data_IF_672490424158
#
_entry.id   IF_672490424158
#
_cell.length_a   1.000
_cell.length_b   1.000
_cell.length_c   1.000
_cell.angle_alpha   90.00
_cell.angle_beta   90.00
_cell.angle_gamma   90.00
#
_symmetry.space_group_name_H-M   'P 1'
#
loop_
_entity.id
_entity.type
_entity.pdbx_description
1 polymer ?
#
# COMPACT_ATOMS: atom_id res chain seq x y z
N UNK A 1 -0.14 -7.62 33.40
CA UNK A 1 -1.05 -7.78 32.46
C UNK A 1 -0.70 -7.79 31.15
N UNK A 2 -0.34 -9.10 30.81
CA UNK A 2 0.28 -9.31 29.32
C UNK A 2 -0.13 -8.85 28.15
N UNK A 3 -0.56 -7.61 27.55
CA UNK A 3 -1.38 -7.34 26.53
C UNK A 3 0.02 -8.20 25.48
N UNK A 4 -0.77 -9.06 25.19
CA UNK A 4 -0.93 -9.85 23.31
C UNK A 4 -0.49 -8.70 22.69
N UNK A 5 0.21 -8.36 22.52
CA UNK A 5 0.91 -7.80 21.15
C UNK A 5 0.51 -8.53 19.78
N UNK A 6 -1.00 -8.26 19.11
CA UNK A 6 -1.74 -9.24 18.24
C UNK A 6 -0.52 -9.20 17.14
N UNK A 7 -0.06 -10.03 16.74
CA UNK A 7 1.01 -10.36 15.66
C UNK A 7 0.54 -10.62 14.40
N UNK A 8 0.28 -9.51 13.38
CA UNK A 8 -0.17 -9.53 12.04
C UNK A 8 0.12 -10.79 10.89
N UNK A 9 1.39 -11.35 11.84
CA UNK A 9 1.82 -12.33 11.01
C UNK A 9 1.20 -13.53 10.79
N UNK A 10 -0.38 -13.38 10.80
CA UNK A 10 -0.89 -15.04 10.48
C UNK A 10 -1.94 -14.84 9.34
N UNK A 11 -1.56 -13.58 8.27
CA UNK A 11 -2.53 -13.75 6.95
C UNK A 11 -1.40 -13.99 5.74
N UNK A 12 0.06 -14.28 6.11
CA UNK A 12 1.12 -14.05 5.45
C UNK A 12 1.02 -15.86 4.59
N UNK A 13 -0.19 -16.66 4.97
CA UNK A 13 0.36 -18.04 4.30
C UNK A 13 -0.41 -18.46 3.76
N UNK A 14 -1.62 -18.09 3.48
CA UNK A 14 -2.92 -18.35 2.35
C UNK A 14 -2.89 -17.88 1.19
N UNK A 15 -1.96 -17.84 -0.09
CA UNK A 15 -2.26 -18.40 -1.53
C UNK A 15 -0.95 -18.22 -2.20
N UNK A 16 -0.82 -19.93 -2.00
CA UNK A 16 0.60 -19.89 -3.16
C UNK A 16 -0.15 -20.52 -4.37
N UNK A 17 -0.54 -19.07 -4.97
CA UNK A 17 -0.88 -19.29 -6.57
C UNK A 17 -1.03 -18.29 -7.69
N UNK A 18 0.16 -17.42 -7.12
CA UNK A 18 0.83 -16.31 -8.12
C UNK A 18 2.15 -17.51 -8.58
N UNK A 19 2.57 -18.02 -9.68
CA UNK A 19 3.60 -18.58 -9.95
C UNK A 19 4.29 -17.56 -11.12
N UNK A 20 5.64 -16.97 -10.93
CA UNK A 20 6.14 -15.91 -11.05
C UNK A 20 5.93 -14.34 -10.81
N UNK A 21 6.68 -13.82 -9.29
CA UNK A 21 7.33 -13.47 -9.62
C UNK A 21 8.09 -12.84 -7.86
N UNK A 22 9.09 -12.92 -7.68
CA UNK A 22 9.67 -12.09 -6.51
C UNK A 22 9.35 -12.70 -5.20
N UNK A 23 9.87 -13.43 -4.61
CA UNK A 23 9.97 -13.16 -2.29
C UNK A 23 10.21 -11.65 -2.36
N UNK A 24 9.12 -10.77 -2.18
CA UNK A 24 8.69 -10.02 -1.59
C UNK A 24 8.84 -9.80 -0.06
N UNK A 25 10.24 -10.19 0.84
CA UNK A 25 10.34 -10.20 1.83
C UNK A 25 9.48 -8.73 1.97
N UNK A 26 8.11 -9.08 2.92
CA UNK A 26 7.43 -8.16 3.67
C UNK A 26 8.24 -7.67 4.94
N UNK A 27 9.30 -6.91 5.03
CA UNK A 27 10.11 -6.19 5.65
C UNK A 27 8.72 -4.64 6.50
N UNK A 28 8.68 -5.61 7.58
CA UNK A 28 7.50 -4.23 8.39
C UNK A 28 8.00 -2.61 8.01
N UNK A 29 7.44 -1.91 7.37
CA UNK A 29 7.84 -0.75 7.17
C UNK A 29 7.56 -0.08 8.23
N UNK A 30 8.67 0.49 8.54
CA UNK A 30 8.59 2.03 9.54
C UNK A 30 7.56 3.20 9.24
N UNK A 31 6.24 3.03 9.39
CA UNK A 31 5.04 4.08 8.53
C UNK A 31 5.51 5.69 9.23
N UNK A 32 5.98 6.58 8.79
CA UNK A 32 5.93 7.95 9.19
C UNK A 32 4.47 8.72 9.32
N UNK A 33 4.02 9.36 9.98
CA UNK A 33 2.58 9.96 10.15
C UNK A 33 3.44 11.24 9.49
N UNK A 34 2.83 11.75 8.25
CA UNK A 34 2.80 12.76 7.60
C UNK A 34 2.23 13.70 7.79
N UNK A 35 0.90 13.76 9.01
CA UNK A 35 0.41 14.53 9.21
C UNK A 35 0.50 16.50 9.37
N UNK A 36 2.17 16.15 9.68
CA UNK A 36 2.99 17.29 10.01
C UNK A 36 3.13 18.15 9.26
N UNK A 37 3.52 17.50 7.88
CA UNK A 37 3.58 18.49 6.20
C UNK A 37 2.17 19.03 6.02
N UNK A 38 2.64 20.33 5.62
CA UNK A 38 1.68 21.67 4.99
C UNK A 38 1.05 21.16 4.04
N UNK A 39 -0.55 21.06 3.65
CA UNK A 39 -1.89 20.38 3.06
C UNK A 39 -1.04 20.57 1.62
N UNK A 40 -0.84 22.00 1.16
CA UNK A 40 0.05 22.05 -0.32
C UNK A 40 1.07 21.14 -0.83
N UNK A 41 1.65 21.06 0.28
CA UNK A 41 2.89 20.14 -0.33
C UNK A 41 2.46 18.85 -0.32
N UNK A 42 1.46 17.92 0.70
CA UNK A 42 0.68 16.78 0.73
C UNK A 42 -0.20 16.83 -0.94
N UNK A 43 -0.55 17.90 -1.55
CA UNK A 43 -1.47 17.77 -2.43
C UNK A 43 -0.74 18.32 -4.02
N UNK A 44 0.26 18.60 -3.40
CA UNK A 44 1.44 19.13 -5.04
C UNK A 44 1.32 18.27 -6.06
N UNK A 45 1.49 19.06 -7.32
CA UNK A 45 1.44 18.42 -8.58
C UNK A 45 2.49 17.37 -8.61
N UNK A 46 3.26 17.36 -7.87
CA UNK A 46 4.45 15.90 -7.77
C UNK A 46 4.11 14.99 -6.95
N UNK A 47 3.48 14.76 -5.47
CA UNK A 47 3.33 13.97 -4.53
C UNK A 47 1.79 13.26 -5.61
N UNK A 48 1.37 13.93 -6.76
CA UNK A 48 0.67 13.18 -7.08
C UNK A 48 1.16 11.95 -8.42
N UNK A 49 2.31 12.89 -9.02
CA UNK A 49 2.74 12.39 -9.85
C UNK A 49 3.25 11.16 -9.41
N UNK A 50 4.26 11.07 -8.36
CA UNK A 50 4.56 10.17 -7.63
C UNK A 50 4.19 8.81 -7.10
N UNK A 51 2.83 9.07 -6.79
CA UNK A 51 1.86 8.45 -6.33
C UNK A 51 1.62 7.34 -7.42
N UNK A 52 1.14 8.53 -8.71
CA UNK A 52 0.75 7.39 -9.60
C UNK A 52 2.11 6.69 -10.64
N UNK A 53 3.19 6.76 -10.11
CA UNK A 53 4.41 5.99 -10.38
C UNK A 53 4.39 5.04 -9.56
N UNK A 54 4.11 5.16 -7.95
CA UNK A 54 3.84 4.35 -7.27
C UNK A 54 2.98 3.01 -7.16
N UNK A 55 1.77 3.41 -7.78
CA UNK A 55 0.33 2.55 -8.21
C UNK A 55 1.52 1.69 -9.79
N UNK A 56 1.94 2.58 -10.37
CA UNK A 56 2.62 2.14 -11.66
C UNK A 56 3.88 0.77 -10.97
N UNK A 57 4.45 0.85 -9.85
CA UNK A 57 5.35 -0.02 -9.57
C UNK A 57 4.63 -1.56 -8.78
N UNK A 58 3.75 -1.03 -8.76
CA UNK A 58 2.90 -2.37 -7.94
C UNK A 58 2.74 -3.45 -8.75
N UNK A 59 2.58 -5.14 -8.23
CA UNK A 59 2.81 -5.83 -9.37
C UNK A 59 1.31 -6.42 -9.89
N UNK A 60 1.32 -6.44 -11.22
CA UNK A 60 -0.25 -6.27 -11.56
C UNK A 60 -0.80 -6.68 -10.96
N UNK A 61 -1.13 -7.82 -10.26
CA UNK A 61 -2.22 -8.56 -9.17
C UNK A 61 -2.78 -7.76 -8.14
N UNK A 62 -1.62 -6.50 -7.85
CA UNK A 62 -1.77 -5.91 -6.61
C UNK A 62 -2.83 -4.43 -7.27
N UNK A 63 -2.07 -4.33 -8.21
CA UNK A 63 -2.63 -3.05 -9.05
C UNK A 63 -4.20 -2.91 -9.59
N UNK A 64 -4.54 -3.97 -10.00
CA UNK A 64 -5.49 -4.42 -10.42
C UNK A 64 -6.56 -4.38 -9.41
N UNK A 65 -6.20 -5.07 -8.64
CA UNK A 65 -7.28 -5.09 -7.03
C UNK A 65 -7.53 -3.72 -6.89
N UNK A 66 -6.62 -2.87 -6.39
CA UNK A 66 -6.46 -1.52 -5.84
C UNK A 66 -7.42 -0.42 -7.19
N UNK A 67 -7.31 -0.74 -8.26
CA UNK A 67 -7.71 0.25 -9.44
C UNK A 67 -8.89 -0.13 -9.28
N UNK A 68 -9.55 -1.23 -9.40
CA UNK A 68 -11.21 -1.99 -9.32
C UNK A 68 -11.62 -0.98 -8.07
N UNK A 69 -11.11 -1.07 -6.82
CA UNK A 69 -11.83 -0.77 -5.84
C UNK A 69 -11.49 0.63 -5.27
N UNK A 70 -10.33 1.31 -5.51
CA UNK A 70 -10.27 2.38 -4.54
C UNK A 70 -10.72 3.76 -6.09
N UNK A 71 -10.36 3.54 -6.95
CA UNK A 71 -10.47 4.12 -8.14
C UNK A 71 -11.72 3.87 -9.03
N UNK A 72 -12.19 3.03 -9.12
CA UNK A 72 -13.19 2.66 -10.05
C UNK A 72 -14.38 2.43 -8.96
N UNK A 73 -14.09 1.86 -7.79
CA UNK A 73 -15.15 2.25 -6.60
C UNK A 73 -15.94 0.69 -6.60
N UNK A 74 -15.56 -0.44 -7.09
CA UNK A 74 -16.41 -1.65 -7.10
C UNK A 74 -16.50 -1.90 -5.33
N UNK A 75 -17.38 -3.05 -5.31
CA UNK A 75 -17.38 -3.09 -4.38
C UNK A 75 -16.46 -4.68 -4.29
N UNK A 76 -15.73 -5.13 -2.96
CA UNK A 76 -15.41 -6.63 -3.08
C UNK A 76 -15.61 -7.73 -3.39
N UNK A 77 -16.83 -8.11 -3.90
CA UNK A 77 -17.96 -8.94 -4.23
C UNK A 77 -17.54 -8.63 -5.91
N UNK A 78 -18.36 -7.65 -6.18
CA UNK A 78 -18.18 -7.72 -7.54
C UNK A 78 -16.26 -7.42 -8.35
N UNK A 79 -15.43 -7.31 -7.49
CA UNK A 79 -13.84 -7.22 -8.22
C UNK A 79 -13.69 -8.74 -7.91
N UNK A 80 -14.53 -9.68 -6.88
CA UNK A 80 -14.04 -10.83 -6.60
C UNK A 80 -14.91 -11.91 -8.06
N UNK A 81 -15.98 -11.29 -8.59
CA UNK A 81 -16.66 -11.97 -9.55
C UNK A 81 -15.72 -11.34 -11.12
N UNK A 82 -15.16 -10.42 -10.95
CA UNK A 82 -14.50 -9.77 -12.59
C UNK A 82 -12.98 -10.37 -12.43
N UNK A 83 -12.55 -10.58 -11.32
CA UNK A 83 -11.27 -11.07 -11.36
C UNK A 83 -10.84 -13.23 -11.18
N UNK A 84 -12.14 -13.70 -10.82
CA UNK A 84 -12.36 -14.87 -10.73
C UNK A 84 -11.36 -15.22 -9.23
N UNK A 85 -11.45 -14.51 -8.24
CA UNK A 85 -10.59 -14.83 -7.27
C UNK A 85 -11.14 -14.60 -6.06
N UNK A 86 -11.12 -15.45 -4.88
CA UNK A 86 -11.64 -15.41 -3.80
C UNK A 86 -11.81 -13.99 -3.07
N UNK A 87 -12.95 -13.72 -2.17
CA UNK A 87 -13.10 -12.30 -1.18
C UNK A 87 -11.79 -12.08 -0.43
N UNK A 88 -11.34 -13.26 0.07
CA UNK A 88 -10.56 -13.36 1.46
C UNK A 88 -9.10 -12.60 0.36
N UNK A 89 -8.77 -13.34 -0.68
CA UNK A 89 -7.61 -13.03 -1.98
C UNK A 89 -7.36 -11.08 -2.00
N UNK A 90 -8.77 -10.73 -2.06
CA UNK A 90 -9.09 -9.80 -2.77
C UNK A 90 -8.50 -8.52 -1.25
N UNK A 91 -8.84 -8.89 0.14
CA UNK A 91 -8.79 -7.87 1.29
C UNK A 91 -7.32 -7.93 1.40
N UNK A 92 -6.43 -9.44 1.18
CA UNK A 92 -4.95 -9.53 1.54
C UNK A 92 -4.45 -8.53 0.35
N UNK A 93 -4.78 -8.72 -1.23
CA UNK A 93 -3.95 -8.36 -1.82
C UNK A 93 -4.25 -6.35 -1.99
N UNK A 94 -5.52 -6.13 -1.03
CA UNK A 94 -5.43 -4.76 -0.92
C UNK A 94 -4.84 -3.96 0.06
N UNK A 95 -4.43 -5.19 1.04
CA UNK A 95 -3.70 -4.76 2.12
C UNK A 95 -2.36 -4.64 1.81
N UNK A 96 -1.98 -5.11 1.13
CA UNK A 96 -0.20 -5.56 0.54
C UNK A 96 -0.09 -4.49 -0.50
N UNK A 97 -1.34 -4.09 -1.39
CA UNK A 97 -1.27 -2.95 -2.49
C UNK A 97 -1.21 -1.54 -1.53
N UNK A 98 -1.95 -1.51 -0.56
CA UNK A 98 -1.67 -0.10 0.32
C UNK A 98 -0.78 -0.29 1.29
N UNK A 99 -0.28 -0.95 1.93
CA UNK A 99 1.32 -1.21 2.63
C UNK A 99 2.63 -1.15 1.67
N UNK A 100 2.54 -1.24 0.54
CA UNK A 100 3.36 -1.13 0.02
C UNK A 100 3.49 0.71 -0.73
N UNK A 101 2.12 0.84 -1.12
CA UNK A 101 2.16 2.58 -1.33
C UNK A 101 2.35 3.19 -0.12
N UNK A 102 1.98 2.98 0.69
CA UNK A 102 2.55 3.35 2.17
C UNK A 102 3.72 3.68 2.50
N UNK A 103 4.55 2.47 1.90
CA UNK A 103 5.71 2.66 2.28
C UNK A 103 6.52 3.56 1.44
N UNK A 104 6.78 3.54 -0.15
CA UNK A 104 7.16 4.06 -1.02
C UNK A 104 6.22 5.91 -0.72
N UNK A 105 5.43 5.91 -0.26
CA UNK A 105 5.21 7.39 0.19
C UNK A 105 5.93 7.97 1.65
N UNK A 106 6.11 6.69 2.62
CA UNK A 106 7.25 6.87 3.49
C UNK A 106 8.59 7.39 3.28
N UNK A 107 9.03 7.04 2.18
CA UNK A 107 10.23 6.93 1.62
C UNK A 107 10.41 8.28 1.26
N UNK A 108 9.00 8.83 0.40
CA UNK A 108 8.98 10.07 -0.60
C UNK A 108 8.74 11.58 0.56
N UNK A 109 7.40 11.28 1.68
CA UNK A 109 7.23 12.64 2.71
C UNK A 109 8.34 12.34 3.47
N UNK A 110 9.23 11.30 3.82
CA UNK A 110 10.26 11.57 5.13
C UNK A 110 11.60 12.51 4.54
N UNK A 111 11.88 12.03 3.23
CA UNK A 111 12.81 12.91 2.67
C UNK A 111 12.60 14.39 2.83
N UNK A 112 11.64 14.72 2.36
CA UNK A 112 11.01 16.22 2.36
C UNK A 112 10.24 16.43 3.93
N UNK A 113 9.99 15.99 4.94
CA UNK A 113 10.08 16.09 6.04
C UNK A 113 11.63 16.48 6.73
N UNK A 114 12.42 16.32 6.34
CA UNK A 114 14.38 15.81 6.91
C UNK A 114 14.57 17.61 6.26
N UNK A 115 14.31 17.09 5.02
CA UNK A 115 14.76 18.74 4.80
C UNK A 115 13.88 19.86 5.47
N UNK A 116 12.26 20.00 5.46
CA UNK A 116 12.14 20.95 6.07
C UNK A 116 12.23 21.17 7.71
N UNK A 117 13.04 19.82 8.14
CA UNK A 117 13.11 19.92 9.76
C UNK A 117 14.89 20.46 9.84
N UNK A 118 15.47 20.77 8.77
CA UNK A 118 16.65 21.07 8.98
C UNK A 118 16.82 22.53 8.41
N UNK A 119 15.95 23.22 7.62
CA UNK A 119 15.77 24.89 7.31
C UNK A 119 15.21 25.34 8.89
N UNK A 120 14.26 24.78 9.65
CA UNK A 120 14.18 25.62 10.80
C UNK A 120 15.47 25.37 12.08
#
# INVERSE_FOLDING_TARGET
MIIRKRRPELILALEQNDTQSAEAEVEEPEIVDWCCLPEQELLSGEARQFLDKAIQNLSASLRVVFVLRDIEGLSIRETSEALGISEAAIKIRLLRARLKLREELTEYYGERLAERLSDE
#
